data_IF_069658977520
#
_entry.id   IF_069658977520
#
_cell.length_a   1.000
_cell.length_b   1.000
_cell.length_c   1.000
_cell.angle_alpha   90.00
_cell.angle_beta   90.00
_cell.angle_gamma   90.00
#
_symmetry.space_group_name_H-M   'P 1'
#
loop_
_entity.id
_entity.type
_entity.pdbx_description
1 polymer ?
#
# COMPACT_ATOMS: atom_id res chain seq x y z
N UNK A 1 19.26 -70.91 -61.57
CA UNK A 1 18.84 -70.20 -61.06
C UNK A 1 19.29 -69.17 -59.65
N UNK A 2 19.23 -67.68 -59.43
CA UNK A 2 19.73 -66.79 -58.58
C UNK A 2 19.85 -67.58 -56.99
N UNK A 3 19.89 -66.97 -56.15
CA UNK A 3 21.80 -66.44 -55.73
C UNK A 3 21.60 -66.62 -54.55
N UNK A 4 22.98 -66.53 -53.59
CA UNK A 4 23.45 -66.51 -52.34
C UNK A 4 24.47 -65.55 -52.13
N UNK A 5 23.70 -65.07 -50.31
CA UNK A 5 24.23 -63.89 -49.71
C UNK A 5 24.39 -62.22 -50.22
N UNK A 6 23.94 -61.28 -49.44
CA UNK A 6 24.41 -61.37 -48.12
C UNK A 6 24.22 -60.06 -47.25
N UNK A 7 23.81 -59.80 -45.72
CA UNK A 7 23.76 -58.87 -44.95
C UNK A 7 23.51 -57.47 -45.13
N UNK A 8 22.48 -56.66 -44.40
CA UNK A 8 22.99 -55.89 -43.35
C UNK A 8 22.29 -55.44 -42.61
N UNK A 9 22.11 -55.23 -40.89
CA UNK A 9 22.18 -54.74 -39.68
C UNK A 9 20.85 -53.32 -39.89
N UNK A 10 20.11 -53.67 -39.01
CA UNK A 10 20.38 -52.05 -38.37
C UNK A 10 19.20 -52.39 -36.97
N UNK A 11 19.89 -52.25 -36.08
CA UNK A 11 19.22 -51.85 -34.56
C UNK A 11 18.86 -50.93 -34.15
N UNK A 12 17.67 -51.05 -33.38
CA UNK A 12 17.26 -49.40 -33.42
C UNK A 12 16.88 -49.16 -31.59
N UNK A 13 18.12 -49.39 -30.96
CA UNK A 13 18.20 -48.53 -29.55
C UNK A 13 17.13 -47.54 -29.11
N UNK A 14 16.00 -48.10 -28.36
CA UNK A 14 15.20 -46.85 -27.67
C UNK A 14 15.73 -46.54 -26.51
N UNK A 15 16.36 -45.37 -26.41
CA UNK A 15 17.09 -44.92 -25.02
C UNK A 15 15.63 -44.44 -24.04
N UNK A 16 15.21 -44.74 -22.84
CA UNK A 16 14.38 -44.41 -22.02
C UNK A 16 14.72 -43.56 -21.11
N UNK A 17 15.31 -42.29 -21.70
CA UNK A 17 15.55 -41.19 -20.32
C UNK A 17 14.53 -40.88 -19.48
N UNK A 18 14.62 -41.69 -18.45
CA UNK A 18 14.41 -40.74 -17.18
C UNK A 18 14.61 -39.79 -16.48
N UNK A 19 13.79 -38.36 -17.03
CA UNK A 19 14.16 -37.52 -16.33
C UNK A 19 13.24 -37.74 -15.03
N UNK A 20 14.24 -37.50 -14.03
CA UNK A 20 14.01 -37.09 -12.34
C UNK A 20 13.84 -35.51 -12.52
N UNK A 21 12.82 -35.17 -12.52
CA UNK A 21 12.78 -33.81 -12.56
C UNK A 21 12.21 -33.73 -10.81
N UNK A 22 13.45 -33.47 -10.46
CA UNK A 22 14.06 -32.23 -9.05
C UNK A 22 12.55 -31.74 -9.32
N UNK A 23 11.85 -31.17 -8.29
CA UNK A 23 10.53 -30.23 -8.03
C UNK A 23 11.86 -29.25 -7.66
N UNK A 24 12.20 -28.41 -8.60
CA UNK A 24 11.99 -26.88 -7.98
C UNK A 24 11.01 -26.03 -7.53
N UNK A 25 10.65 -26.13 -5.92
CA UNK A 25 10.42 -25.98 -5.43
C UNK A 25 10.73 -24.19 -5.89
N UNK A 26 9.39 -23.80 -6.77
CA UNK A 26 9.45 -22.15 -7.17
C UNK A 26 9.49 -21.28 -5.75
N UNK A 27 10.88 -20.64 -5.61
CA UNK A 27 10.51 -19.90 -4.28
C UNK A 27 9.47 -19.04 -4.81
N UNK A 28 8.57 -18.35 -4.09
CA UNK A 28 7.54 -17.71 -4.07
C UNK A 28 7.83 -16.09 -4.31
N UNK A 29 7.94 -15.58 -5.51
CA UNK A 29 8.02 -14.05 -5.25
C UNK A 29 7.85 -13.25 -4.37
N UNK A 30 9.00 -13.10 -3.81
CA UNK A 30 9.23 -11.92 -2.73
C UNK A 30 8.07 -11.26 -2.84
N UNK A 31 6.74 -11.03 -1.90
CA UNK A 31 5.85 -10.16 -1.83
C UNK A 31 6.62 -9.07 -2.02
N UNK A 32 6.26 -7.61 -2.45
CA UNK A 32 6.42 -6.45 -2.57
C UNK A 32 6.12 -5.98 -1.11
N UNK A 33 6.52 -5.81 -0.65
CA UNK A 33 6.64 -4.76 1.05
C UNK A 33 5.52 -3.84 1.17
N UNK A 34 5.64 -3.05 -0.54
CA UNK A 34 4.52 -1.89 -0.28
C UNK A 34 3.30 -2.17 -0.81
N UNK A 35 3.05 -3.51 -0.56
CA UNK A 35 1.46 -3.94 -1.57
C UNK A 35 1.09 -4.90 0.10
N UNK A 36 1.82 -5.16 0.77
CA UNK A 36 1.50 -6.25 2.05
C UNK A 36 0.01 -5.21 2.79
N UNK A 37 -1.40 -5.61 2.62
CA UNK A 37 -1.76 -5.61 3.76
C UNK A 37 -1.68 -5.98 5.08
N UNK A 38 -2.40 -4.91 5.89
CA UNK A 38 -2.35 -5.39 7.65
C UNK A 38 -2.81 -6.50 7.80
N UNK A 39 -2.55 -7.15 7.98
CA UNK A 39 -2.85 -8.88 8.89
C UNK A 39 -4.38 -8.95 9.17
N UNK A 40 -4.74 -7.57 10.53
CA UNK A 40 -6.05 -7.59 11.26
C UNK A 40 -6.79 -7.05 10.34
N UNK A 41 -7.90 -7.70 9.39
CA UNK A 41 -8.88 -7.01 8.55
C UNK A 41 -10.61 -6.86 9.83
N UNK A 42 -11.57 -6.12 9.17
CA UNK A 42 -12.37 -5.73 9.70
C UNK A 42 -13.53 -5.52 8.81
N UNK A 43 -14.94 -6.54 9.19
CA UNK A 43 -15.41 -5.96 7.92
C UNK A 43 -15.98 -4.48 7.95
N UNK A 44 -16.27 -4.18 6.49
CA UNK A 44 -16.55 -2.56 6.49
C UNK A 44 -15.32 -1.41 5.94
N UNK A 45 -14.15 -2.37 6.15
CA UNK A 45 -12.92 -1.27 5.89
C UNK A 45 -13.00 -1.07 3.99
N UNK A 46 -13.87 -1.83 3.15
CA UNK A 46 -14.17 -1.02 2.06
C UNK A 46 -15.35 -0.10 1.95
N UNK A 47 -15.33 0.02 2.33
CA UNK A 47 -16.83 1.85 3.17
C UNK A 47 -16.34 2.27 3.77
N UNK A 48 -14.77 2.59 4.15
CA UNK A 48 -14.33 3.52 4.37
C UNK A 48 -14.38 4.60 3.51
N UNK A 49 -14.83 6.01 3.63
CA UNK A 49 -14.83 7.45 2.79
C UNK A 49 -13.67 7.96 2.73
N UNK A 50 -12.45 7.93 1.44
CA UNK A 50 -11.25 8.21 1.26
C UNK A 50 -11.59 9.34 0.19
N UNK A 51 -11.16 11.02 1.16
CA UNK A 51 -10.73 11.62 -0.05
C UNK A 51 -9.17 11.87 -0.40
N UNK A 52 -8.90 11.34 -1.62
CA UNK A 52 -7.41 11.63 -1.98
C UNK A 52 -6.70 12.73 -2.62
N UNK A 53 -5.36 12.84 -2.49
CA UNK A 53 -4.86 13.86 -3.03
C UNK A 53 -5.09 15.12 -2.92
N UNK A 54 -5.46 15.57 -1.67
CA UNK A 54 -5.89 16.98 -0.91
C UNK A 54 -4.70 17.29 -1.00
N UNK A 55 -4.21 18.48 -1.51
CA UNK A 55 -2.92 19.68 -1.39
C UNK A 55 -2.91 20.31 0.24
N UNK A 56 -1.65 19.69 0.89
CA UNK A 56 -1.97 20.99 2.40
C UNK A 56 -0.87 21.62 2.15
N UNK A 57 0.07 22.06 1.34
CA UNK A 57 0.96 22.82 0.57
C UNK A 57 1.55 22.63 -0.35
N UNK A 58 2.22 23.72 -1.03
CA UNK A 58 3.09 24.26 -2.16
C UNK A 58 4.38 24.81 -1.88
N UNK A 59 5.21 24.23 -2.37
CA UNK A 59 6.91 24.37 -2.40
C UNK A 59 7.20 24.50 -3.74
N UNK A 60 8.17 25.64 -4.16
CA UNK A 60 8.70 25.32 -5.27
C UNK A 60 8.19 25.00 -6.17
N UNK A 61 6.48 25.35 -6.41
CA UNK A 61 5.73 24.71 -7.29
C UNK A 61 5.51 23.16 -6.96
N UNK A 62 5.61 22.45 -6.07
CA UNK A 62 5.71 21.38 -5.87
C UNK A 62 4.49 21.10 -4.91
N UNK A 63 2.99 20.80 -5.30
CA UNK A 63 2.23 20.38 -4.17
C UNK A 63 1.93 19.28 -3.74
N UNK A 64 2.41 19.09 -2.36
CA UNK A 64 2.61 17.80 -1.43
C UNK A 64 1.51 17.75 -0.72
N UNK A 65 1.02 16.68 -1.09
CA UNK A 65 -0.77 16.21 -1.00
C UNK A 65 -1.07 15.36 0.21
N UNK A 66 -2.24 14.97 1.06
CA UNK A 66 -2.42 13.72 1.66
C UNK A 66 -4.04 13.04 1.50
N UNK A 67 -3.99 11.83 1.94
CA UNK A 67 -5.26 11.05 1.42
C UNK A 67 -6.12 11.54 3.34
N UNK A 68 -7.24 11.44 2.97
CA UNK A 68 -7.95 11.70 4.97
C UNK A 68 -9.10 10.45 4.46
N UNK A 69 -9.12 9.85 5.37
CA UNK A 69 -10.16 8.68 5.72
C UNK A 69 -10.97 8.81 6.81
N UNK A 70 -12.15 8.80 6.70
CA UNK A 70 -13.15 9.24 7.45
C UNK A 70 -14.15 7.51 7.73
N UNK A 71 -14.88 7.70 8.68
CA UNK A 71 -15.84 6.76 9.02
C UNK A 71 -17.15 6.96 7.73
N UNK A 72 -17.78 5.54 7.69
CA UNK A 72 -18.59 5.51 6.58
C UNK A 72 -20.04 6.38 7.19
N UNK A 73 -19.96 6.48 8.58
CA UNK A 73 -21.35 7.29 8.93
C UNK A 73 -20.61 8.19 9.55
N UNK A 74 -20.05 9.29 9.08
CA UNK A 74 -19.46 10.26 9.59
C UNK A 74 -20.68 11.42 8.80
N UNK A 75 -21.42 12.18 10.33
CA UNK A 75 -22.58 12.85 10.26
C UNK A 75 -21.82 14.15 9.99
N UNK A 76 -22.42 14.87 9.35
CA UNK A 76 -21.88 16.55 8.82
C UNK A 76 -21.51 17.70 9.76
N UNK A 77 -22.02 17.10 10.46
CA UNK A 77 -21.95 18.70 12.13
C UNK A 77 -20.80 18.05 12.99
N UNK A 78 -20.63 16.24 13.01
CA UNK A 78 -19.44 15.97 13.99
C UNK A 78 -18.20 16.36 13.74
N UNK A 79 -17.34 16.40 14.55
CA UNK A 79 -15.99 16.61 14.14
C UNK A 79 -15.35 15.56 15.52
N UNK A 80 -14.24 14.76 14.84
CA UNK A 80 -13.76 13.33 15.15
C UNK A 80 -12.34 14.04 15.78
N UNK A 81 -11.71 13.13 16.70
CA UNK A 81 -10.57 13.21 16.94
C UNK A 81 -9.65 12.47 15.60
N UNK A 82 -8.50 12.95 15.12
CA UNK A 82 -7.56 12.61 14.07
C UNK A 82 -6.28 11.65 14.56
N UNK A 83 -6.18 10.78 13.63
CA UNK A 83 -4.65 10.06 13.68
C UNK A 83 -3.89 10.37 12.05
N UNK A 84 -2.60 10.71 12.52
CA UNK A 84 -1.88 11.28 11.76
C UNK A 84 -0.90 9.52 11.64
N UNK A 85 -0.53 9.41 10.53
CA UNK A 85 0.24 8.56 10.10
C UNK A 85 1.57 8.63 9.45
N UNK A 86 2.65 9.11 10.37
CA UNK A 86 3.73 9.82 10.37
C UNK A 86 4.64 9.51 9.54
N UNK A 87 5.01 10.40 8.54
CA UNK A 87 5.71 10.10 7.28
C UNK A 87 7.13 10.77 7.52
N UNK A 88 8.24 10.53 8.88
CA UNK A 88 9.11 10.87 9.28
C UNK A 88 10.32 10.54 8.11
N UNK A 89 10.02 9.32 7.55
CA UNK A 89 11.15 9.37 6.58
C UNK A 89 10.96 10.19 5.31
N UNK A 90 10.15 11.04 5.11
CA UNK A 90 10.07 11.81 3.68
C UNK A 90 10.03 11.72 2.82
N UNK A 91 8.99 10.56 2.32
CA UNK A 91 8.66 10.03 1.30
C UNK A 91 7.74 10.03 0.73
N UNK A 92 7.21 10.04 -0.98
CA UNK A 92 6.32 10.99 -1.48
C UNK A 92 5.67 9.87 -1.82
N UNK A 93 5.56 8.52 -1.29
CA UNK A 93 5.13 7.46 -1.77
C UNK A 93 4.52 6.59 -1.25
N UNK A 94 4.68 7.14 0.46
CA UNK A 94 3.75 6.33 1.79
C UNK A 94 2.29 6.68 1.60
N UNK A 95 2.10 7.55 1.46
CA UNK A 95 -0.07 7.20 1.49
C UNK A 95 -0.06 5.89 -0.22
N UNK A 96 0.65 5.62 -0.73
CA UNK A 96 0.58 4.65 -1.63
C UNK A 96 0.42 3.16 -0.97
N UNK A 97 1.32 3.27 -0.69
CA UNK A 97 1.49 1.83 0.50
C UNK A 97 0.66 1.06 1.00
N UNK A 98 -0.04 -0.51 0.69
CA UNK A 98 -1.16 -0.90 1.19
C UNK A 98 -1.21 -0.89 2.71
N UNK A 99 -0.07 -1.16 3.78
CA UNK A 99 0.05 -0.76 4.78
C UNK A 99 -0.49 0.48 5.32
N UNK A 100 -0.16 1.41 4.99
CA UNK A 100 -0.71 2.87 4.96
C UNK A 100 -1.98 3.30 5.31
N UNK A 101 -2.26 2.37 3.70
CA UNK A 101 -4.41 2.75 3.54
C UNK A 101 -4.78 1.77 4.56
N UNK A 102 -4.31 0.51 5.09
CA UNK A 102 -5.23 0.09 5.54
C UNK A 102 -5.17 0.25 7.43
N UNK A 103 -3.77 0.31 7.61
CA UNK A 103 -4.14 1.36 8.71
C UNK A 103 -4.69 2.53 9.06
N UNK A 104 -4.84 3.25 8.15
CA UNK A 104 -6.14 4.68 7.79
C UNK A 104 -7.40 3.94 8.08
N UNK A 105 -8.00 2.94 6.85
CA UNK A 105 -8.75 2.55 6.96
C UNK A 105 -9.44 1.89 8.44
N UNK A 106 -8.90 0.86 9.11
CA UNK A 106 -8.96 0.37 10.20
C UNK A 106 -8.83 1.62 11.30
N UNK A 107 -8.49 2.63 11.41
CA UNK A 107 -8.53 3.42 12.11
C UNK A 107 -10.19 4.46 12.23
N UNK A 108 -10.12 4.51 10.78
CA UNK A 108 -11.25 5.35 10.25
C UNK A 108 -12.75 4.51 10.61
N UNK A 109 -12.80 3.10 10.29
CA UNK A 109 -13.45 2.29 11.14
C UNK A 109 -13.71 2.12 12.42
N UNK A 110 -12.96 2.54 13.16
CA UNK A 110 -12.90 2.71 14.40
C UNK A 110 -13.61 3.81 15.38
N UNK A 111 -14.10 4.94 14.49
CA UNK A 111 -14.34 6.15 14.59
C UNK A 111 -13.56 7.02 14.95
N UNK A 112 -12.85 7.17 14.28
CA UNK A 112 -11.61 8.52 14.45
C UNK A 112 -11.65 8.90 12.34
N UNK A 113 -10.54 9.73 12.35
CA UNK A 113 -9.98 10.29 11.09
C UNK A 113 -8.89 10.17 10.77
N UNK A 114 -8.54 9.63 9.87
CA UNK A 114 -6.91 9.24 9.77
C UNK A 114 -6.45 10.11 8.63
N UNK A 115 -5.04 10.15 9.11
CA UNK A 115 -4.48 10.75 7.44
C UNK A 115 -3.32 10.56 7.23
N UNK A 116 -2.55 10.09 6.07
CA UNK A 116 -1.13 9.48 5.34
C UNK A 116 -1.16 10.98 4.48
N UNK A 117 -0.12 11.25 4.44
CA UNK A 117 0.55 12.33 3.35
C UNK A 117 2.10 12.49 3.23
N UNK A 118 2.17 13.09 1.64
CA UNK A 118 3.77 13.13 1.05
C UNK A 118 4.35 13.73 1.72
N UNK A 119 5.55 13.69 2.08
CA UNK A 119 6.55 14.68 2.46
C UNK A 119 8.31 14.53 2.09
N UNK A 120 9.16 15.67 1.71
CA UNK A 120 10.17 15.52 0.96
C UNK A 120 11.12 15.12 1.72
N UNK A 121 11.81 14.06 1.71
CA UNK A 121 13.21 13.95 1.89
C UNK A 121 14.07 15.52 1.98
N UNK A 122 14.38 14.88 3.79
CA UNK A 122 15.69 15.67 4.57
C UNK A 122 14.61 17.16 5.05
N UNK A 123 13.32 17.22 4.49
CA UNK A 123 12.54 18.02 5.03
C UNK A 123 11.12 17.38 5.85
N UNK A 124 11.47 16.47 6.21
CA UNK A 124 10.20 15.72 6.98
C UNK A 124 9.59 16.49 8.25
N UNK A 125 10.71 16.84 9.20
CA UNK A 125 10.00 17.43 10.44
C UNK A 125 9.18 18.58 10.33
N UNK A 126 9.57 19.31 8.92
CA UNK A 126 9.14 20.68 8.67
C UNK A 126 7.83 20.48 8.16
N UNK A 127 7.51 19.61 7.30
CA UNK A 127 6.37 19.05 6.18
C UNK A 127 5.15 18.41 7.01
N UNK A 128 5.94 18.16 7.93
CA UNK A 128 4.80 17.44 9.48
C UNK A 128 4.33 18.28 10.60
N UNK A 129 5.15 19.54 10.73
CA UNK A 129 4.58 20.94 10.98
C UNK A 129 3.74 21.04 10.33
N UNK A 130 3.83 21.44 8.78
CA UNK A 130 3.04 22.53 8.26
C UNK A 130 1.73 21.57 7.54
N UNK A 131 1.68 20.21 7.91
CA UNK A 131 0.02 19.35 7.69
C UNK A 131 -0.33 19.74 9.00
N UNK A 132 0.50 20.12 10.28
CA UNK A 132 -0.80 19.94 11.30
C UNK A 132 -1.02 21.34 11.35
N UNK A 133 -0.34 22.22 11.11
CA UNK A 133 -0.59 23.90 10.66
C UNK A 133 -2.34 23.84 9.56
N UNK A 134 -1.87 23.09 8.81
CA UNK A 134 -2.92 23.04 7.64
C UNK A 134 -3.95 22.48 7.94
N UNK A 135 -4.16 21.29 8.89
CA UNK A 135 -4.98 20.34 9.37
C UNK A 135 -6.17 21.33 10.64
N UNK A 136 -5.28 21.90 11.49
CA UNK A 136 -5.82 22.84 12.56
C UNK A 136 -6.45 24.14 11.74
N UNK A 137 -5.92 24.73 10.94
CA UNK A 137 -6.45 25.62 9.88
C UNK A 137 -7.78 25.70 9.50
N UNK A 138 -7.96 24.27 8.75
CA UNK A 138 -8.97 23.50 8.06
C UNK A 138 -9.94 22.96 8.68
N UNK A 139 -9.60 22.86 10.17
CA UNK A 139 -10.14 21.24 10.91
C UNK A 139 -11.88 21.43 10.64
N UNK A 140 -12.49 22.29 10.66
CA UNK A 140 -14.10 22.61 10.49
C UNK A 140 -14.62 22.16 8.96
N UNK A 141 -14.00 22.50 8.45
CA UNK A 141 -14.03 22.14 6.46
C UNK A 141 -13.70 20.32 6.34
N UNK A 142 -12.58 19.75 7.75
CA UNK A 142 -12.00 18.56 7.36
C UNK A 142 -12.86 18.29 8.72
N UNK A 143 -13.82 18.18 9.39
CA UNK A 143 -14.44 17.67 10.43
C UNK A 143 -13.68 16.78 11.26
N UNK A 144 -12.45 17.49 11.88
CA UNK A 144 -11.39 17.03 12.58
C UNK A 144 -11.50 17.85 14.39
N UNK A 145 -11.54 17.26 14.98
CA UNK A 145 -11.62 18.01 16.49
C UNK A 145 -9.95 18.71 16.23
N UNK A 146 -9.76 19.47 16.41
CA UNK A 146 -8.50 20.27 16.45
C UNK A 146 -7.73 19.92 17.63
N UNK A 147 -8.36 20.05 18.72
CA UNK A 147 -7.80 19.48 19.90
C UNK A 147 -7.64 17.97 20.39
N UNK A 148 -8.05 17.13 19.60
CA UNK A 148 -7.65 15.76 19.52
C UNK A 148 -6.89 15.05 18.40
N UNK A 149 -5.74 15.35 18.45
CA UNK A 149 -4.49 14.98 17.40
C UNK A 149 -3.80 13.93 17.95
N UNK A 150 -3.97 12.73 17.81
CA UNK A 150 -2.53 11.85 17.74
C UNK A 150 -1.86 11.78 16.40
N UNK A 151 -0.65 11.22 16.60
CA UNK A 151 0.56 10.82 16.00
C UNK A 151 1.29 9.53 16.04
N UNK A 152 1.48 8.83 14.99
CA UNK A 152 1.29 7.41 14.85
C UNK A 152 2.77 7.47 14.05
#
# INVERSE_FOLDING_TARGET
MRVTRYCFTMSRFVVATLLCTAGLAEKSPAQSVTEMPVVYQLPGMDKVIVKKDLTYKTVDGVALKMDVYYPPNLEKSQKLPLVIFNNGVGAMQIPQWRVYQDWAKLTALSGMIAVNYQSRQGAAFEDTDDLINHIRSNASSLQIDENRIGIW
#
